data_IF_173578931774
#
_entry.id   IF_173578931774
#
_cell.length_a   1.000
_cell.length_b   1.000
_cell.length_c   1.000
_cell.angle_alpha   90.00
_cell.angle_beta   90.00
_cell.angle_gamma   90.00
#
_symmetry.space_group_name_H-M   'P 1'
#
loop_
_entity.id
_entity.type
_entity.pdbx_description
1 polymer ?
#
# COMPACT_ATOMS: atom_id res chain seq x y z
N UNK A 1 -30.57 0.12 51.73
CA UNK A 1 -29.24 0.16 51.77
C UNK A 1 -28.74 -0.55 50.13
N UNK A 2 -29.01 0.15 49.22
CA UNK A 2 -27.27 0.99 48.61
C UNK A 2 -26.59 -0.46 48.96
N UNK A 3 -26.07 -0.73 47.66
CA UNK A 3 -25.07 -0.18 46.70
C UNK A 3 -24.79 -0.50 45.66
N UNK A 4 -24.56 -0.05 44.23
CA UNK A 4 -24.68 -0.38 43.08
C UNK A 4 -23.41 -0.73 42.40
N UNK A 5 -23.46 -2.36 41.68
CA UNK A 5 -22.44 -2.72 40.85
C UNK A 5 -22.67 -1.87 39.28
N UNK A 6 -21.30 -1.43 39.91
CA UNK A 6 -21.01 -0.71 38.76
C UNK A 6 -20.40 -1.32 37.42
N UNK A 7 -21.26 -0.90 36.61
CA UNK A 7 -20.64 -1.06 34.88
C UNK A 7 -19.48 -1.46 34.76
N UNK A 8 -18.81 -2.97 34.14
CA UNK A 8 -17.78 -2.99 33.38
C UNK A 8 -17.93 -2.74 32.06
N UNK A 9 -18.07 -1.92 31.58
CA UNK A 9 -18.17 -1.18 29.96
C UNK A 9 -16.04 -1.31 29.78
N UNK A 10 -15.99 -2.38 29.24
CA UNK A 10 -14.75 -2.91 28.67
C UNK A 10 -14.79 -1.90 27.91
N UNK A 11 -14.20 -1.03 27.79
CA UNK A 11 -13.69 -0.13 26.54
C UNK A 11 -12.77 -0.28 25.79
N UNK A 12 -13.02 -1.71 24.60
CA UNK A 12 -12.05 -2.41 23.75
C UNK A 12 -11.98 -1.02 22.75
N UNK A 13 -11.11 -0.16 23.43
CA UNK A 13 -10.07 0.68 22.33
C UNK A 13 -8.76 -0.23 21.90
N UNK A 14 -9.44 -0.75 20.67
CA UNK A 14 -8.19 -2.09 19.72
C UNK A 14 -7.42 -0.53 19.54
N UNK A 15 -6.31 -1.37 19.92
CA UNK A 15 -4.51 -0.87 19.81
C UNK A 15 -4.71 -1.12 18.13
N UNK A 16 -4.51 -0.16 17.51
CA UNK A 16 -4.63 -0.24 15.96
C UNK A 16 -3.07 -0.95 15.67
N UNK A 17 -3.15 -2.54 15.55
CA UNK A 17 -1.74 -2.54 15.12
C UNK A 17 -2.05 -2.19 13.40
N UNK A 18 -1.16 -0.79 13.29
CA UNK A 18 -0.86 -0.71 11.87
C UNK A 18 0.19 -0.97 11.18
N UNK A 19 1.39 -2.18 11.99
CA UNK A 19 2.12 -2.81 11.04
C UNK A 19 1.35 -4.14 10.55
N UNK A 20 0.32 -4.93 11.51
CA UNK A 20 -0.86 -5.31 10.67
C UNK A 20 -1.25 -5.46 9.21
N UNK A 21 -1.74 -4.17 10.01
CA UNK A 21 -2.35 -3.48 8.35
C UNK A 21 -1.58 -3.37 7.00
N UNK A 22 -0.71 -2.48 7.56
CA UNK A 22 0.61 -2.38 6.72
C UNK A 22 0.99 -3.49 5.91
N UNK A 23 1.33 -4.81 6.79
CA UNK A 23 1.54 -6.19 5.72
C UNK A 23 0.18 -6.54 4.77
N UNK A 24 -0.94 -6.35 5.61
CA UNK A 24 -2.22 -6.70 4.49
C UNK A 24 -2.02 -5.70 3.19
N UNK A 25 -1.77 -4.40 3.05
CA UNK A 25 -1.59 -3.29 2.23
C UNK A 25 -0.62 -4.03 1.48
N UNK A 26 0.72 -3.88 1.93
CA UNK A 26 1.64 -4.43 0.65
C UNK A 26 1.16 -6.16 0.06
N UNK A 27 0.73 -6.71 1.27
CA UNK A 27 0.16 -8.49 0.14
C UNK A 27 -0.86 -7.76 -1.10
N UNK A 28 -1.97 -7.15 -1.16
CA UNK A 28 -2.73 -6.42 -1.73
C UNK A 28 -1.84 -5.38 -3.04
N UNK A 29 -0.98 -4.65 -2.62
CA UNK A 29 -0.29 -3.93 -3.64
C UNK A 29 0.42 -5.25 -4.31
N UNK A 30 1.11 -6.20 -3.58
CA UNK A 30 1.76 -7.57 -4.94
C UNK A 30 1.18 -8.20 -5.60
N UNK A 31 -0.09 -8.15 -5.70
CA UNK A 31 -1.27 -8.48 -6.70
C UNK A 31 -1.61 -7.67 -7.92
N UNK A 32 -1.24 -6.10 -7.53
CA UNK A 32 -0.98 -5.36 -8.90
C UNK A 32 0.04 -5.47 -9.94
N UNK A 33 -0.06 -5.67 -10.88
CA UNK A 33 1.00 -5.89 -11.55
C UNK A 33 0.96 -5.20 -12.77
N UNK A 34 2.23 -4.39 -13.60
CA UNK A 34 2.66 -3.48 -14.41
C UNK A 34 1.84 -3.91 -15.58
N UNK A 35 1.57 -3.04 -16.55
CA UNK A 35 1.02 -4.08 -18.38
C UNK A 35 1.71 -3.81 -18.67
N UNK A 36 3.27 -3.04 -19.08
CA UNK A 36 4.10 -3.42 -19.67
C UNK A 36 5.16 -4.23 -19.09
N UNK A 37 5.46 -4.30 -17.96
CA UNK A 37 6.50 -5.04 -17.50
C UNK A 37 5.70 -5.84 -16.38
N UNK A 38 5.77 -7.25 -16.83
CA UNK A 38 5.00 -8.69 -16.19
C UNK A 38 5.60 -8.84 -14.64
N UNK A 39 5.50 -8.33 -13.82
CA UNK A 39 6.12 -8.53 -12.53
C UNK A 39 5.04 -7.19 -11.64
N UNK A 40 4.87 -7.74 -10.63
CA UNK A 40 4.38 -6.94 -9.55
C UNK A 40 5.08 -5.15 -9.28
N UNK A 41 4.11 -4.37 -9.00
CA UNK A 41 4.64 -2.70 -8.92
C UNK A 41 5.09 -2.54 -7.56
N UNK A 42 5.63 -3.60 -6.50
CA UNK A 42 6.35 -3.98 -5.40
C UNK A 42 7.64 -4.49 -5.79
N UNK A 43 7.56 -4.95 -6.54
CA UNK A 43 8.85 -5.74 -6.60
C UNK A 43 9.55 -5.14 -7.91
N UNK A 44 9.10 -4.00 -8.60
CA UNK A 44 9.35 -3.41 -9.53
C UNK A 44 9.99 -2.42 -8.88
N UNK A 45 9.89 -1.54 -7.55
CA UNK A 45 10.55 -0.55 -6.69
C UNK A 45 10.03 0.46 -7.32
N UNK A 46 8.19 0.46 -7.29
CA UNK A 46 7.35 1.60 -7.83
C UNK A 46 6.70 2.38 -6.32
N UNK A 47 6.57 1.37 -5.39
CA UNK A 47 6.23 1.72 -4.48
C UNK A 47 7.31 2.21 -3.38
N UNK A 48 7.58 4.00 -2.98
CA UNK A 48 8.35 4.50 -2.45
C UNK A 48 7.95 4.17 -0.92
N UNK A 49 6.79 4.46 -0.32
CA UNK A 49 6.15 4.55 0.92
C UNK A 49 4.83 4.01 1.62
N UNK A 50 4.37 3.93 2.43
CA UNK A 50 2.77 3.18 2.82
C UNK A 50 3.22 3.71 4.15
N UNK A 51 2.42 4.44 4.49
CA UNK A 51 1.78 5.46 5.62
C UNK A 51 0.41 4.89 5.91
N UNK A 52 0.11 4.48 7.67
CA UNK A 52 -0.77 3.92 7.73
C UNK A 52 -1.06 4.71 9.00
N UNK A 53 -2.01 5.79 9.13
CA UNK A 53 -2.44 6.07 10.34
C UNK A 53 -3.43 5.67 11.41
N UNK A 54 -3.40 6.30 12.73
CA UNK A 54 -4.64 5.53 13.52
C UNK A 54 -6.08 5.98 13.36
N UNK A 55 -6.22 6.52 12.41
CA UNK A 55 -7.25 6.25 11.99
C UNK A 55 -7.66 5.86 10.65
N UNK A 56 -6.79 4.85 10.39
CA UNK A 56 -7.18 3.64 9.47
C UNK A 56 -7.00 4.17 7.81
N UNK A 57 -6.39 5.51 8.06
CA UNK A 57 -6.16 6.14 6.44
C UNK A 57 -5.26 5.81 5.99
N UNK A 58 -4.37 5.61 4.75
CA UNK A 58 -3.30 4.89 3.93
C UNK A 58 -3.55 5.96 3.12
N UNK A 59 -1.59 6.11 3.20
CA UNK A 59 -1.04 7.42 2.11
C UNK A 59 -0.17 6.66 1.56
N UNK A 60 -0.18 6.24 0.20
CA UNK A 60 0.70 5.63 -0.44
C UNK A 60 1.70 6.55 -1.08
N UNK A 61 2.59 6.90 -1.44
CA UNK A 61 3.71 7.17 -2.09
C UNK A 61 4.01 6.58 -3.35
N UNK A 62 3.94 6.45 -4.33
CA UNK A 62 4.47 5.66 -5.41
C UNK A 62 4.61 6.84 -6.73
N UNK A 63 5.82 6.26 -7.45
CA UNK A 63 6.46 6.59 -8.73
C UNK A 63 5.82 5.74 -9.87
N UNK A 64 5.93 6.25 -11.19
CA UNK A 64 5.86 5.24 -12.44
C UNK A 64 7.28 5.14 -13.04
N UNK A 65 7.43 4.06 -14.24
CA UNK A 65 8.34 3.70 -14.84
C UNK A 65 8.34 4.72 -16.17
N UNK A 66 7.83 5.06 -16.65
CA UNK A 66 8.09 6.83 -17.10
C UNK A 66 6.46 7.76 -17.06
N UNK A 67 6.92 9.07 -17.19
CA UNK A 67 6.13 10.25 -16.84
C UNK A 67 5.06 10.06 -18.37
N UNK A 68 3.96 10.26 -18.10
CA UNK A 68 2.78 10.04 -19.34
C UNK A 68 2.78 9.35 -19.85
N UNK A 69 2.80 8.36 -19.10
CA UNK A 69 2.37 6.97 -20.19
C UNK A 69 0.65 6.86 -19.60
N UNK A 70 -0.23 6.93 -21.07
CA UNK A 70 -1.70 6.76 -20.46
C UNK A 70 -1.82 5.61 -19.97
N UNK A 71 -1.12 4.42 -19.56
CA UNK A 71 -1.44 2.89 -19.47
C UNK A 71 -0.87 3.02 -17.90
N UNK A 72 0.03 3.83 -17.24
CA UNK A 72 0.53 4.00 -16.11
C UNK A 72 -0.51 5.11 -15.24
N UNK A 73 -1.23 5.63 -15.93
CA UNK A 73 -1.95 6.48 -15.27
C UNK A 73 -3.59 5.53 -14.73
N UNK A 74 -3.60 4.46 -14.77
CA UNK A 74 -4.62 3.53 -14.22
C UNK A 74 -4.13 2.78 -12.98
N UNK A 75 -2.63 2.88 -12.86
CA UNK A 75 -1.63 2.02 -11.79
C UNK A 75 -2.41 2.64 -10.34
N UNK A 76 -2.28 4.05 -10.12
CA UNK A 76 -2.32 4.63 -9.08
C UNK A 76 -4.00 4.40 -8.80
N UNK A 77 -5.21 4.50 -9.58
CA UNK A 77 -6.31 4.01 -9.36
C UNK A 77 -6.53 2.98 -8.97
N UNK A 78 -6.10 1.98 -9.26
CA UNK A 78 -6.36 0.58 -9.24
C UNK A 78 -5.34 0.37 -7.52
N UNK A 79 -4.02 1.25 -7.32
CA UNK A 79 -3.80 0.82 -5.93
C UNK A 79 -4.55 1.48 -5.38
N UNK A 80 -5.30 2.79 -5.31
CA UNK A 80 -6.26 3.48 -4.10
C UNK A 80 -7.10 2.58 -4.01
N UNK A 81 -8.24 1.87 -5.14
CA UNK A 81 -9.22 1.24 -5.10
C UNK A 81 -9.43 0.12 -4.60
N UNK A 82 -7.92 -0.91 -4.66
CA UNK A 82 -7.57 -2.39 -4.24
C UNK A 82 -7.30 -1.87 -2.72
N UNK A 83 -6.87 -1.18 -2.35
CA UNK A 83 -6.48 -0.76 -1.07
C UNK A 83 -7.60 -0.17 -0.15
N UNK A 84 -8.53 0.54 -0.31
CA UNK A 84 -9.80 1.39 0.11
C UNK A 84 -10.72 0.28 0.08
N UNK A 85 -10.33 -1.10 -0.63
CA UNK A 85 -11.23 -2.37 -0.60
C UNK A 85 -10.84 -3.05 0.85
N UNK A 86 -9.96 -3.31 1.47
CA UNK A 86 -9.33 -4.04 2.18
C UNK A 86 -10.23 -3.07 3.75
N UNK A 87 -11.01 -4.07 4.33
CA UNK A 87 -12.18 -3.66 5.56
C UNK A 87 -11.81 -3.19 6.45
N UNK A 88 -10.38 -3.19 7.20
CA UNK A 88 -9.93 -2.34 8.13
C UNK A 88 -9.14 -1.04 7.73
N UNK A 89 -9.31 -0.75 6.26
CA UNK A 89 -9.19 0.93 5.46
C UNK A 89 -10.19 1.58 5.72
N UNK A 90 -10.16 2.86 6.69
CA UNK A 90 -11.02 3.57 6.18
C UNK A 90 -10.89 5.13 5.01
N UNK A 91 -10.00 4.92 4.16
CA UNK A 91 -9.79 6.01 3.30
C UNK A 91 -8.30 5.29 2.48
N UNK A 92 -7.59 5.53 1.14
CA UNK A 92 -6.93 5.45 0.54
C UNK A 92 -6.32 6.50 -0.45
N UNK A 93 -5.43 7.36 -0.62
CA UNK A 93 -4.71 7.99 -1.36
C UNK A 93 -3.36 7.80 -1.76
N UNK A 94 -2.89 8.23 -2.56
CA UNK A 94 -2.19 7.22 -3.76
C UNK A 94 -1.53 8.91 -4.25
N UNK A 95 -0.24 9.28 -3.92
CA UNK A 95 0.75 10.40 -4.33
C UNK A 95 1.76 9.87 -5.32
N UNK A 96 1.81 10.81 -6.24
CA UNK A 96 2.41 10.19 -7.56
C UNK A 96 3.67 11.24 -7.60
N UNK A 97 4.94 10.68 -7.30
CA UNK A 97 6.07 11.14 -7.53
C UNK A 97 7.32 10.94 -8.47
N UNK A 98 8.02 11.94 -8.97
CA UNK A 98 8.92 11.79 -9.79
C UNK A 98 10.44 11.92 -9.15
N UNK A 99 10.39 12.10 -7.84
CA UNK A 99 11.46 12.02 -7.56
C UNK A 99 11.62 11.87 -5.93
N UNK A 100 13.02 10.64 -5.51
CA UNK A 100 13.78 10.48 -7.16
C UNK A 100 13.11 9.57 -8.23
N UNK A 101 13.70 9.50 -9.25
CA UNK A 101 13.23 9.69 -10.82
C UNK A 101 13.22 7.52 -10.39
N UNK A 102 12.24 6.85 -10.79
CA UNK A 102 12.24 5.19 -10.92
C UNK A 102 13.86 5.21 -11.78
N UNK A 103 14.41 3.81 -11.55
CA UNK A 103 15.04 3.34 -12.28
C UNK A 103 15.05 1.82 -11.98
N UNK A 104 15.99 0.91 -12.89
CA UNK A 104 15.86 -0.68 -12.89
C UNK A 104 16.54 -0.72 -11.66
N UNK A 105 17.35 0.07 -10.87
CA UNK A 105 18.31 -0.20 -9.55
C UNK A 105 17.61 -0.44 -8.83
N UNK A 106 15.99 0.01 -8.96
CA UNK A 106 14.56 -0.45 -7.38
C UNK A 106 14.21 -1.75 -7.75
N UNK A 107 14.50 -2.02 -8.78
CA UNK A 107 13.78 -3.93 -8.99
C UNK A 107 14.57 -4.44 -8.14
N UNK A 108 13.57 -5.26 -7.19
CA UNK A 108 13.90 -6.29 -6.32
C UNK A 108 15.25 -7.18 -6.77
N UNK A 109 15.92 -8.06 -5.92
CA UNK A 109 16.75 -9.76 -6.55
C UNK A 109 15.92 -10.63 -7.11
N UNK A 110 14.91 -10.68 -6.79
CA UNK A 110 14.02 -11.96 -7.24
C UNK A 110 13.48 -11.32 -8.13
N UNK A 111 12.43 -9.92 -8.66
CA UNK A 111 12.27 -9.70 -10.13
C UNK A 111 13.45 -9.25 -10.85
N UNK A 112 14.59 -9.19 -10.57
CA UNK A 112 15.72 -9.12 -11.65
C UNK A 112 16.03 -10.49 -12.42
N UNK A 113 16.20 -11.72 -11.58
CA UNK A 113 15.95 -13.20 -11.86
C UNK A 113 14.99 -13.73 -12.85
N UNK A 114 13.48 -12.85 -12.67
CA UNK A 114 12.53 -13.62 -13.24
C UNK A 114 12.54 -12.62 -15.00
N UNK A 115 13.01 -11.00 -14.74
CA UNK A 115 13.07 -10.95 -15.76
C UNK A 115 14.47 -11.16 -16.95
N UNK A 116 15.62 -11.96 -16.21
CA UNK A 116 16.63 -12.07 -16.84
C UNK A 116 17.83 -10.97 -16.78
N UNK A 117 17.53 -10.27 -15.95
CA UNK A 117 18.95 -9.28 -15.84
C UNK A 117 20.10 -9.72 -14.93
N UNK A 118 20.30 -11.18 -14.46
CA UNK A 118 21.02 -11.45 -13.63
C UNK A 118 21.76 -12.52 -14.57
#
# INVERSE_FOLDING_TARGET
MLWHTKHNSINMEQEIDTQELGEKIVKVIKTIYDPEIPVDIYELGLIYDVMVNTDREVKILMTLTTPNCPVAESLPQEVKEKVASIDMVKDAEVEITFDPPWSQDLISEEARLELGLL
#
